data_IF_438094748000
#
_entry.id   IF_438094748000
#
_cell.length_a   1.000
_cell.length_b   1.000
_cell.length_c   1.000
_cell.angle_alpha   90.00
_cell.angle_beta   90.00
_cell.angle_gamma   90.00
#
_symmetry.space_group_name_H-M   'P 1'
#
loop_
_entity.id
_entity.type
_entity.pdbx_description
1 polymer ?
#
# COMPACT_ATOMS: atom_id res chain seq x y z
N UNK A 1 6.09 -17.76 -22.21
CA UNK A 1 7.18 -17.49 -22.29
C UNK A 1 6.93 -16.82 -23.75
N UNK A 2 7.70 -15.84 -24.09
CA UNK A 2 7.98 -15.18 -25.15
C UNK A 2 8.92 -15.46 -26.21
N UNK A 3 9.09 -15.65 -27.05
CA UNK A 3 10.12 -16.04 -27.91
C UNK A 3 10.68 -15.14 -28.38
N UNK A 4 10.60 -14.13 -28.61
CA UNK A 4 10.86 -12.45 -28.82
C UNK A 4 9.86 -11.62 -28.68
N UNK A 5 10.61 -10.35 -28.22
CA UNK A 5 9.51 -8.95 -28.34
C UNK A 5 10.09 -7.82 -29.26
N UNK A 6 8.96 -7.44 -29.70
CA UNK A 6 9.42 -6.18 -31.13
C UNK A 6 9.79 -4.81 -30.28
N UNK A 7 10.61 -4.54 -31.05
CA UNK A 7 11.43 -2.98 -30.45
C UNK A 7 10.45 -1.57 -30.67
N UNK A 8 9.41 -2.36 -31.84
CA UNK A 8 8.94 -0.36 -32.16
C UNK A 8 7.44 -0.37 -31.56
N UNK A 9 7.28 -1.89 -31.89
CA UNK A 9 5.44 -2.31 -31.69
C UNK A 9 4.94 -2.64 -30.08
N UNK A 10 4.13 -2.26 -29.88
CA UNK A 10 3.57 -2.73 -28.24
C UNK A 10 2.65 -3.62 -28.45
N UNK A 11 3.55 -4.79 -27.83
CA UNK A 11 2.69 -6.29 -27.78
C UNK A 11 1.38 -6.20 -26.89
N UNK A 12 0.34 -6.25 -26.49
CA UNK A 12 -0.59 -6.49 -25.59
C UNK A 12 -0.71 -8.32 -25.15
N UNK A 13 -0.70 -8.47 -23.94
CA UNK A 13 -1.11 -10.07 -23.50
C UNK A 13 -2.26 -9.54 -22.83
N UNK A 14 -3.55 -10.04 -22.38
CA UNK A 14 -4.88 -9.35 -21.75
C UNK A 14 -5.44 -11.54 -21.47
N UNK A 15 -5.78 -11.75 -20.39
CA UNK A 15 -5.73 -12.70 -19.65
C UNK A 15 -7.40 -12.45 -18.57
N UNK A 16 -8.47 -13.22 -17.64
CA UNK A 16 -9.11 -12.48 -17.13
C UNK A 16 -9.06 -13.84 -15.56
N UNK A 17 -8.67 -13.33 -14.73
CA UNK A 17 -8.53 -12.95 -13.53
C UNK A 17 -9.87 -13.59 -12.61
N UNK A 18 -10.03 -14.50 -11.90
CA UNK A 18 -11.25 -14.88 -10.81
C UNK A 18 -10.60 -15.04 -9.55
N UNK A 19 -11.23 -14.28 -8.47
CA UNK A 19 -10.69 -14.41 -7.13
C UNK A 19 -11.82 -15.52 -7.09
N UNK A 20 -10.80 -16.17 -6.00
CA UNK A 20 -11.34 -17.65 -5.96
C UNK A 20 -11.26 -17.42 -3.80
N UNK A 21 -10.71 -16.62 -3.45
CA UNK A 21 -11.00 -16.41 -1.64
C UNK A 21 -11.51 -15.15 -1.99
N UNK A 22 -12.27 -14.75 -0.56
CA UNK A 22 -12.18 -13.47 -0.12
C UNK A 22 -11.77 -13.18 1.00
N UNK A 23 -10.71 -12.04 0.89
CA UNK A 23 -9.88 -11.87 1.76
C UNK A 23 -10.19 -9.91 1.99
N UNK A 24 -9.66 -9.53 3.51
CA UNK A 24 -10.01 -8.50 3.72
C UNK A 24 -9.32 -7.20 2.88
N UNK A 25 -7.88 -7.33 3.19
CA UNK A 25 -6.86 -6.70 2.08
C UNK A 25 -6.40 -7.36 0.67
N UNK A 26 -6.10 -7.02 -0.57
CA UNK A 26 -5.69 -7.48 -1.71
C UNK A 26 -4.44 -7.27 -1.59
N UNK A 27 -3.09 -8.50 -1.76
CA UNK A 27 -1.81 -7.72 -2.04
C UNK A 27 -1.73 -7.33 -3.60
N UNK A 28 -0.84 -6.23 -3.90
CA UNK A 28 -0.90 -6.44 -5.13
C UNK A 28 -0.19 -7.18 -5.91
N UNK A 29 -0.58 -7.57 -7.04
CA UNK A 29 0.26 -8.57 -8.18
C UNK A 29 1.29 -7.71 -8.95
N UNK A 30 2.56 -8.18 -8.73
CA UNK A 30 3.80 -8.06 -9.65
C UNK A 30 3.60 -9.08 -10.77
N UNK A 31 4.04 -7.81 -11.67
CA UNK A 31 4.60 -8.62 -13.52
C UNK A 31 5.87 -8.15 -13.73
N UNK A 32 6.65 -9.31 -13.69
CA UNK A 32 7.75 -8.81 -13.88
C UNK A 32 8.63 -9.67 -15.34
N UNK A 33 9.12 -8.23 -16.10
CA UNK A 33 9.68 -8.60 -17.87
C UNK A 33 11.15 -9.02 -17.98
N UNK A 34 12.14 -9.54 -18.22
CA UNK A 34 13.26 -9.73 -18.39
C UNK A 34 13.57 -10.97 -19.45
N UNK A 35 14.76 -10.63 -19.72
CA UNK A 35 15.63 -11.48 -20.93
C UNK A 35 16.28 -12.86 -20.39
N UNK A 36 16.16 -13.79 -21.23
CA UNK A 36 16.92 -15.00 -20.63
C UNK A 36 18.28 -14.66 -20.40
N UNK A 37 19.35 -14.07 -21.52
CA UNK A 37 20.49 -13.66 -21.53
C UNK A 37 21.21 -12.75 -20.16
N UNK A 38 20.23 -11.50 -19.97
CA UNK A 38 20.31 -10.36 -19.19
C UNK A 38 19.35 -10.84 -17.89
N UNK A 39 19.29 -11.33 -17.39
CA UNK A 39 18.22 -11.25 -15.81
C UNK A 39 18.48 -10.20 -14.51
N UNK A 40 19.51 -9.61 -14.92
CA UNK A 40 19.57 -8.75 -14.20
C UNK A 40 18.70 -7.32 -14.58
N UNK A 41 18.78 -7.38 -16.13
CA UNK A 41 17.85 -6.23 -16.52
C UNK A 41 16.60 -6.86 -16.84
N UNK A 42 15.67 -6.71 -15.32
CA UNK A 42 14.44 -6.73 -15.41
C UNK A 42 13.61 -5.37 -14.86
N UNK A 43 12.55 -5.87 -15.54
CA UNK A 43 11.35 -4.85 -15.01
C UNK A 43 9.98 -5.33 -14.27
N UNK A 44 9.26 -4.33 -13.32
CA UNK A 44 8.56 -5.04 -12.54
C UNK A 44 8.01 -3.83 -12.59
N UNK A 45 6.75 -4.40 -12.55
CA UNK A 45 5.20 -2.95 -11.93
C UNK A 45 4.40 -4.16 -11.55
N UNK A 46 3.87 -3.25 -11.04
CA UNK A 46 2.44 -3.94 -9.84
C UNK A 46 0.92 -3.81 -10.36
N UNK A 47 -0.17 -4.46 -9.79
CA UNK A 47 -1.30 -4.36 -10.13
C UNK A 47 -2.05 -4.44 -9.01
N UNK A 48 -3.01 -3.52 -8.85
CA UNK A 48 -4.15 -3.79 -7.83
C UNK A 48 -5.36 -2.84 -8.42
N UNK A 49 -6.59 -3.97 -8.11
CA UNK A 49 -8.03 -3.05 -8.70
C UNK A 49 -8.23 -1.87 -8.02
N UNK A 50 -8.15 -1.35 -6.96
CA UNK A 50 -8.01 -0.38 -7.04
C UNK A 50 -7.37 0.71 -6.76
N UNK A 51 -6.09 0.30 -6.98
CA UNK A 51 -5.13 1.73 -7.27
C UNK A 51 -4.61 1.69 -8.88
N UNK A 52 -3.90 3.07 -9.13
CA UNK A 52 -3.39 3.19 -9.78
C UNK A 52 -1.85 2.60 -10.29
N UNK A 53 -1.51 3.22 -9.40
CA UNK A 53 0.43 2.52 -9.89
C UNK A 53 0.33 1.16 -9.21
N UNK A 54 -0.66 0.44 -8.78
CA UNK A 54 -0.45 -1.11 -8.04
C UNK A 54 0.06 -1.14 -6.71
N UNK A 55 1.10 -0.09 -6.18
CA UNK A 55 1.72 -0.09 -5.41
C UNK A 55 0.98 0.06 -3.73
N UNK A 56 1.63 -0.26 -2.80
CA UNK A 56 1.56 -0.60 -1.79
C UNK A 56 1.51 1.51 -1.13
N UNK A 57 0.58 1.69 -0.26
CA UNK A 57 0.87 3.22 0.45
C UNK A 57 1.37 3.75 1.42
N UNK A 58 2.19 4.33 1.01
CA UNK A 58 3.71 4.64 2.11
C UNK A 58 3.93 6.24 1.83
N UNK A 59 4.27 6.58 3.00
CA UNK A 59 4.49 8.06 3.43
C UNK A 59 6.10 8.23 3.46
N UNK A 60 6.53 9.23 2.01
CA UNK A 60 7.47 9.14 2.30
C UNK A 60 8.04 10.63 2.08
N UNK A 61 9.36 11.16 3.35
CA UNK A 61 10.34 12.16 3.30
C UNK A 61 11.24 11.94 2.91
N UNK A 62 11.78 12.34 1.55
CA UNK A 62 12.64 12.47 1.25
C UNK A 62 13.51 10.91 0.89
N UNK A 63 14.17 10.26 1.70
CA UNK A 63 14.83 9.21 1.55
C UNK A 63 13.58 7.94 2.46
N UNK A 64 13.26 8.62 3.77
CA UNK A 64 12.77 8.16 4.15
C UNK A 64 10.98 7.60 4.11
N UNK A 65 10.70 6.45 3.93
CA UNK A 65 9.33 5.62 3.58
C UNK A 65 8.45 5.16 4.67
N UNK A 66 7.62 5.33 5.12
CA UNK A 66 6.79 4.73 6.16
C UNK A 66 5.76 3.65 5.50
N UNK A 67 5.30 2.68 5.62
CA UNK A 67 3.91 2.15 5.76
C UNK A 67 2.59 2.98 5.99
N UNK A 68 1.63 2.79 5.26
CA UNK A 68 0.47 3.91 5.15
C UNK A 68 -0.58 2.78 4.67
N UNK A 69 -0.96 1.34 4.87
CA UNK A 69 -1.60 0.81 4.27
C UNK A 69 -2.75 0.33 5.71
N UNK A 70 -2.28 0.95 6.86
CA UNK A 70 -2.97 1.03 8.12
C UNK A 70 -4.62 1.78 7.55
N UNK A 71 -5.58 1.96 8.52
CA UNK A 71 -6.34 2.50 8.69
C UNK A 71 -6.72 4.35 9.23
N UNK A 72 -6.97 4.79 8.17
CA UNK A 72 -6.84 6.14 8.71
C UNK A 72 -7.33 6.54 10.33
N UNK A 73 -6.86 7.61 11.07
CA UNK A 73 -7.15 7.57 12.47
C UNK A 73 -8.51 8.10 12.81
N UNK A 74 -9.37 7.39 13.41
CA UNK A 74 -10.94 8.20 13.75
C UNK A 74 -10.68 8.66 14.64
N UNK A 75 -11.42 10.41 14.20
CA UNK A 75 -12.15 11.07 15.23
C UNK A 75 -13.18 11.15 15.57
N UNK A 76 -13.27 10.88 16.74
CA UNK A 76 -14.21 10.67 18.08
C UNK A 76 -15.72 10.18 17.29
N UNK A 77 -15.71 9.08 16.52
CA UNK A 77 -16.88 8.55 15.96
C UNK A 77 -17.47 7.43 16.71
N UNK A 78 -16.60 6.64 17.78
CA UNK A 78 -17.05 5.43 18.59
C UNK A 78 -17.42 5.69 19.96
N UNK A 79 -18.11 6.90 20.22
CA UNK A 79 -18.84 7.65 21.13
C UNK A 79 -18.12 6.54 22.78
N UNK A 80 -17.14 6.64 23.00
CA UNK A 80 -16.21 6.17 23.92
C UNK A 80 -16.32 6.98 25.27
N UNK A 81 -16.51 6.12 26.24
CA UNK A 81 -16.44 7.42 27.66
C UNK A 81 -15.71 7.72 28.18
N UNK A 82 -15.44 8.60 28.80
CA UNK A 82 -14.20 9.65 28.89
C UNK A 82 -13.37 9.40 30.13
N UNK A 83 -13.93 7.65 30.99
CA UNK A 83 -12.91 7.45 31.90
C UNK A 83 -12.56 5.93 31.00
N UNK A 84 -13.03 5.26 30.20
CA UNK A 84 -12.33 4.35 29.43
C UNK A 84 -11.07 5.00 28.41
N UNK A 85 -11.01 6.69 27.81
CA UNK A 85 -10.45 7.22 27.30
C UNK A 85 -8.89 6.80 28.58
N UNK A 86 -9.28 7.84 29.34
CA UNK A 86 -8.07 8.25 30.51
C UNK A 86 -7.53 6.71 30.87
N UNK A 87 -7.86 5.44 31.05
CA UNK A 87 -7.25 4.09 31.23
C UNK A 87 -6.13 3.73 30.15
N UNK A 88 -7.38 3.83 28.65
CA UNK A 88 -6.63 3.47 27.47
C UNK A 88 -5.26 4.77 27.66
N UNK A 89 -5.22 5.90 27.82
CA UNK A 89 -4.18 6.43 27.69
C UNK A 89 -2.58 6.55 28.83
N UNK A 90 -3.27 5.11 30.24
CA UNK A 90 -2.10 5.24 30.84
C UNK A 90 -1.78 3.54 30.45
N UNK A 91 -2.03 2.69 30.13
CA UNK A 91 -1.86 1.89 28.76
C UNK A 91 -0.47 1.53 28.53
N UNK A 92 0.38 0.53 28.89
CA UNK A 92 1.91 0.39 28.18
C UNK A 92 1.96 0.21 26.80
N UNK A 93 2.51 0.84 25.89
CA UNK A 93 2.43 1.36 24.51
C UNK A 93 1.80 2.70 23.88
N UNK A 94 1.67 3.67 25.18
CA UNK A 94 1.15 5.25 24.64
C UNK A 94 2.47 5.84 25.57
N UNK A 95 3.26 6.71 24.66
CA UNK A 95 4.45 7.04 25.03
C UNK A 95 3.89 8.63 25.39
N UNK A 96 3.14 9.30 24.62
CA UNK A 96 2.74 10.98 24.81
C UNK A 96 1.60 11.32 24.58
N UNK A 97 1.03 12.19 25.32
CA UNK A 97 -0.52 12.83 25.45
C UNK A 97 -0.19 14.47 25.39
N UNK A 98 -0.62 14.95 23.82
CA UNK A 98 -0.38 16.03 23.33
C UNK A 98 -1.90 16.89 23.60
N UNK A 99 -2.05 17.94 23.92
CA UNK A 99 -2.89 19.23 24.07
C UNK A 99 -2.62 20.17 22.35
N UNK A 100 -3.15 19.73 21.31
CA UNK A 100 -2.89 20.75 20.55
C UNK A 100 -3.48 21.60 19.57
N UNK A 101 -3.23 22.77 18.81
CA UNK A 101 -4.13 23.74 18.12
C UNK A 101 -3.64 23.77 16.75
N UNK A 102 -4.41 23.59 15.72
CA UNK A 102 -3.62 23.33 13.96
C UNK A 102 -3.69 25.14 14.34
N UNK A 103 -2.58 25.19 13.75
CA UNK A 103 -2.61 26.85 13.11
C UNK A 103 -2.80 26.86 11.50
N UNK A 104 -2.51 25.96 10.53
CA UNK A 104 -3.09 26.00 9.56
C UNK A 104 -2.51 24.41 9.20
N UNK A 105 -3.68 24.31 7.33
CA UNK A 105 -3.58 23.04 6.70
C UNK A 105 -2.17 23.46 5.44
#
# INVERSE_FOLDING_TARGET
YLDKVLRKEIQRITFRMHKMLDVGLLQPAAVTIYEYYSPNARCTKYFHPNREDGAIYRLCKDDMCQCAEENCSYQRKNGVQEGERLIKACEAGMDYVYKVSVVGM
#
